data_IF_682003181515
#
_entry.id   IF_682003181515
#
_cell.length_a   1.000
_cell.length_b   1.000
_cell.length_c   1.000
_cell.angle_alpha   90.00
_cell.angle_beta   90.00
_cell.angle_gamma   90.00
#
_symmetry.space_group_name_H-M   'P 1'
#
loop_
_entity.id
_entity.type
_entity.pdbx_description
1 polymer ?
#
# COMPACT_ATOMS: atom_id res chain seq x y z
N UNK A 1 -62.25 -18.16 82.52
CA UNK A 1 -62.11 -17.81 81.45
C UNK A 1 -60.93 -16.77 81.11
N UNK A 2 -60.08 -17.26 81.85
CA UNK A 2 -58.36 -16.94 82.09
C UNK A 2 -57.62 -17.68 81.61
N UNK A 3 -57.64 -18.73 80.71
CA UNK A 3 -56.41 -20.10 80.28
C UNK A 3 -55.97 -20.04 79.15
N UNK A 4 -56.47 -18.40 78.37
CA UNK A 4 -56.45 -18.47 76.51
C UNK A 4 -55.02 -17.79 76.79
N UNK A 5 -55.10 -16.40 77.34
CA UNK A 5 -53.84 -15.37 77.44
C UNK A 5 -52.20 -16.09 77.02
N UNK A 6 -51.63 -16.67 77.87
CA UNK A 6 -50.67 -17.23 77.93
C UNK A 6 -50.23 -17.96 76.40
N UNK A 7 -51.55 -18.52 75.75
CA UNK A 7 -51.35 -18.97 74.44
C UNK A 7 -51.17 -18.22 73.56
N UNK A 8 -52.16 -16.77 73.30
CA UNK A 8 -52.28 -15.63 72.71
C UNK A 8 -50.86 -14.96 72.56
N UNK A 9 -50.21 -14.92 73.84
CA UNK A 9 -49.05 -14.28 74.20
C UNK A 9 -47.99 -15.15 73.60
N UNK A 10 -48.04 -16.07 73.33
CA UNK A 10 -47.05 -16.80 72.87
C UNK A 10 -47.02 -17.17 71.15
N UNK A 11 -48.11 -17.37 70.55
CA UNK A 11 -48.50 -16.74 69.01
C UNK A 11 -48.11 -15.79 68.40
N UNK A 12 -48.19 -14.51 69.30
CA UNK A 12 -47.62 -13.53 68.98
C UNK A 12 -46.38 -13.13 68.87
N UNK A 13 -45.79 -14.08 70.05
CA UNK A 13 -44.26 -13.81 70.17
C UNK A 13 -43.61 -14.81 68.97
N UNK A 14 -44.11 -15.49 68.60
CA UNK A 14 -43.68 -16.59 67.47
C UNK A 14 -43.71 -15.70 65.81
N UNK A 15 -44.86 -14.98 65.52
CA UNK A 15 -45.37 -14.45 64.88
C UNK A 15 -44.01 -13.09 64.98
N UNK A 16 -43.69 -12.41 65.61
CA UNK A 16 -42.96 -11.46 65.77
C UNK A 16 -41.49 -11.84 65.43
N UNK A 17 -41.03 -12.80 65.83
CA UNK A 17 -39.91 -13.72 65.44
C UNK A 17 -39.83 -13.89 63.90
N UNK A 18 -40.97 -13.90 63.05
CA UNK A 18 -41.18 -14.12 61.61
C UNK A 18 -40.55 -13.06 60.65
N UNK A 19 -41.38 -12.49 61.48
CA UNK A 19 -41.07 -10.89 60.79
C UNK A 19 -39.65 -10.04 61.13
N UNK A 20 -39.05 -10.61 61.45
CA UNK A 20 -37.08 -9.99 61.97
C UNK A 20 -36.63 -10.47 60.69
N UNK A 21 -37.28 -11.79 60.38
CA UNK A 21 -36.02 -12.31 58.75
C UNK A 21 -37.03 -12.00 57.85
N UNK A 22 -36.62 -10.91 57.26
CA UNK A 22 -37.11 -10.26 56.50
C UNK A 22 -36.84 -8.66 56.01
N UNK A 23 -35.33 -8.46 56.40
CA UNK A 23 -35.38 -7.44 55.06
C UNK A 23 -33.73 -7.62 55.23
N UNK A 24 -32.85 -8.32 54.34
CA UNK A 24 -31.86 -8.10 53.33
C UNK A 24 -32.14 -7.51 52.37
N UNK A 25 -31.99 -6.28 51.75
CA UNK A 25 -31.98 -5.27 50.76
C UNK A 25 -30.22 -5.80 50.43
N UNK A 26 -29.95 -7.28 49.97
CA UNK A 26 -28.85 -7.31 48.93
C UNK A 26 -29.01 -6.43 48.27
N UNK A 27 -28.72 -4.72 48.38
CA UNK A 27 -28.06 -3.49 46.94
C UNK A 27 -27.92 -4.44 46.27
N UNK A 28 -27.76 -4.82 45.30
CA UNK A 28 -27.35 -5.62 43.43
C UNK A 28 -26.10 -4.07 43.57
N UNK A 29 -25.10 -4.57 44.07
CA UNK A 29 -23.49 -3.91 43.95
C UNK A 29 -23.64 -3.55 42.24
N UNK A 30 -24.34 -2.78 41.67
CA UNK A 30 -23.66 -2.40 40.60
C UNK A 30 -22.30 -2.59 40.27
N UNK A 31 -21.90 -3.74 39.80
CA UNK A 31 -19.99 -3.99 39.52
C UNK A 31 -20.04 -2.44 38.85
N UNK A 32 -19.41 -1.57 39.41
CA UNK A 32 -18.51 -0.71 38.73
C UNK A 32 -17.40 -0.94 38.16
N UNK A 33 -17.25 -1.68 36.91
CA UNK A 33 -16.12 -2.02 36.12
C UNK A 33 -15.18 -0.77 36.31
N UNK A 34 -14.10 -1.18 37.15
CA UNK A 34 -12.91 -0.41 37.57
C UNK A 34 -11.87 -0.89 36.47
N UNK A 35 -11.77 0.56 35.37
CA UNK A 35 -11.29 0.03 34.32
C UNK A 35 -9.12 -0.09 35.29
N UNK A 36 -8.79 -1.43 34.75
CA UNK A 36 -7.84 -1.35 35.20
C UNK A 36 -6.75 -1.49 33.97
N UNK A 37 -5.39 -1.59 34.10
CA UNK A 37 -4.64 -1.49 32.95
C UNK A 37 -3.69 -2.60 32.75
N UNK A 38 -4.76 -3.42 32.11
CA UNK A 38 -3.90 -4.65 32.36
C UNK A 38 -2.88 -4.81 30.74
N UNK A 39 -1.87 -5.53 30.94
CA UNK A 39 -0.78 -5.46 29.93
C UNK A 39 -0.73 -7.27 29.62
N UNK A 40 -1.25 -7.68 27.72
CA UNK A 40 -1.02 -8.40 27.50
C UNK A 40 0.08 -9.04 27.24
N UNK A 41 0.94 -9.97 28.16
CA UNK A 41 2.18 -10.55 27.90
C UNK A 41 2.34 -11.58 26.62
N UNK A 42 2.28 -10.98 25.17
CA UNK A 42 2.98 -11.71 24.55
C UNK A 42 4.38 -12.04 24.06
N UNK A 43 4.67 -13.50 23.59
CA UNK A 43 5.70 -14.04 23.47
C UNK A 43 6.44 -12.76 22.29
N UNK A 44 7.42 -12.14 23.46
CA UNK A 44 8.46 -11.38 22.95
C UNK A 44 9.64 -11.88 22.53
N UNK A 45 9.04 -12.26 20.93
CA UNK A 45 10.45 -12.59 20.08
C UNK A 45 10.48 -11.10 19.68
N UNK A 46 11.93 -10.66 20.59
CA UNK A 46 12.65 -9.64 19.89
C UNK A 46 12.96 -9.83 18.28
N UNK A 47 12.07 -9.81 17.43
CA UNK A 47 12.80 -9.44 16.52
C UNK A 47 13.91 -7.81 16.73
N UNK A 48 15.07 -7.95 16.70
CA UNK A 48 16.01 -7.12 16.52
C UNK A 48 15.77 -6.11 15.24
N UNK A 49 14.72 -5.45 15.31
CA UNK A 49 14.09 -4.44 13.95
C UNK A 49 14.91 -3.76 13.83
N UNK A 50 15.90 -3.54 13.11
CA UNK A 50 17.00 -2.20 12.68
C UNK A 50 15.97 -2.20 11.72
N UNK A 51 16.13 -0.45 12.27
CA UNK A 51 15.33 0.55 10.83
C UNK A 51 16.83 1.32 10.28
N UNK A 52 16.90 1.02 9.15
CA UNK A 52 17.87 1.92 8.58
C UNK A 52 16.99 2.75 7.93
N UNK A 53 17.24 4.07 8.15
CA UNK A 53 17.15 5.34 6.86
C UNK A 53 17.82 4.94 5.31
N UNK A 54 16.39 4.68 4.52
CA UNK A 54 16.51 4.89 3.15
C UNK A 54 15.94 5.58 2.42
N UNK A 55 16.87 6.20 1.25
CA UNK A 55 16.18 7.15 0.60
C UNK A 55 15.52 6.15 -0.88
N UNK A 56 14.54 6.49 -0.96
CA UNK A 56 14.05 5.67 -2.39
C UNK A 56 14.82 6.86 -3.52
N UNK A 57 15.28 5.61 -4.29
CA UNK A 57 16.24 6.54 -5.66
C UNK A 57 15.37 5.80 -6.67
N UNK A 58 14.99 6.44 -7.98
CA UNK A 58 14.34 5.74 -8.96
C UNK A 58 15.82 4.68 -9.52
N UNK A 59 15.01 3.72 -9.50
CA UNK A 59 16.19 2.46 -9.87
C UNK A 59 16.73 2.67 -11.39
N UNK A 60 16.62 3.74 -11.95
CA UNK A 60 16.81 3.61 -13.26
C UNK A 60 16.55 5.12 -13.93
N UNK A 61 17.59 5.91 -13.83
CA UNK A 61 17.25 7.43 -15.05
C UNK A 61 18.11 7.48 -16.09
N UNK A 62 17.18 7.33 -17.51
CA UNK A 62 18.09 8.03 -18.33
C UNK A 62 17.99 9.46 -19.37
N UNK A 63 18.72 10.19 -19.56
CA UNK A 63 18.23 10.95 -20.31
C UNK A 63 18.28 10.78 -21.69
N UNK A 64 16.99 11.32 -22.22
CA UNK A 64 16.68 10.79 -23.77
C UNK A 64 17.45 11.69 -24.47
N UNK A 65 18.19 11.16 -25.75
CA UNK A 65 19.06 11.86 -26.81
C UNK A 65 19.27 11.75 -28.11
N UNK A 66 19.01 12.47 -29.00
CA UNK A 66 18.91 11.86 -30.27
C UNK A 66 20.61 11.75 -30.81
N UNK A 67 20.25 10.41 -30.97
CA UNK A 67 21.81 10.12 -31.82
C UNK A 67 22.36 10.96 -32.51
N UNK A 68 21.46 11.71 -33.53
CA UNK A 68 21.69 12.63 -34.51
C UNK A 68 21.29 13.81 -34.48
N UNK A 69 21.67 14.69 -35.07
CA UNK A 69 21.34 16.56 -35.50
C UNK A 69 20.21 16.43 -35.86
N UNK A 70 19.29 17.01 -36.11
CA UNK A 70 18.36 17.24 -37.12
C UNK A 70 16.72 18.47 -36.28
N UNK A 71 16.04 18.42 -37.19
CA UNK A 71 15.29 19.47 -36.68
C UNK A 71 14.10 18.81 -36.32
N UNK A 72 13.49 18.69 -34.92
CA UNK A 72 12.29 17.76 -34.31
C UNK A 72 11.02 18.71 -35.34
N UNK A 73 10.61 17.34 -35.63
CA UNK A 73 9.17 17.33 -36.07
C UNK A 73 8.03 17.37 -35.43
N UNK A 74 7.74 16.27 -34.33
CA UNK A 74 6.57 16.13 -33.91
C UNK A 74 7.31 15.18 -32.16
N UNK A 75 6.45 15.95 -30.95
CA UNK A 75 6.95 15.62 -29.83
C UNK A 75 5.34 15.33 -28.98
N UNK A 76 4.76 14.38 -29.38
CA UNK A 76 3.68 14.22 -28.91
C UNK A 76 3.38 13.91 -27.19
N UNK A 77 4.32 13.63 -27.05
CA UNK A 77 4.56 13.39 -25.28
C UNK A 77 4.73 14.61 -24.27
N UNK A 78 4.11 14.64 -23.13
CA UNK A 78 4.33 15.54 -21.76
C UNK A 78 5.07 15.24 -20.92
N UNK A 79 6.13 15.96 -20.23
CA UNK A 79 6.24 16.13 -18.96
C UNK A 79 5.52 15.51 -18.38
N UNK A 80 6.05 14.18 -17.40
CA UNK A 80 5.37 13.51 -16.41
C UNK A 80 4.46 12.31 -16.77
N UNK A 81 4.50 12.17 -18.17
CA UNK A 81 3.36 10.86 -18.60
C UNK A 81 4.64 9.64 -18.74
N UNK A 82 3.38 8.86 -18.68
CA UNK A 82 4.25 7.31 -18.23
C UNK A 82 4.54 6.84 -19.54
N UNK A 83 5.54 6.26 -20.62
CA UNK A 83 6.05 5.97 -22.08
C UNK A 83 6.62 4.44 -21.38
N UNK A 84 6.47 3.39 -22.16
CA UNK A 84 6.74 1.87 -22.65
C UNK A 84 7.94 2.33 -23.48
N UNK A 85 8.52 1.30 -23.58
CA UNK A 85 9.44 0.57 -24.04
C UNK A 85 8.42 0.14 -26.03
N UNK A 86 9.62 1.21 -26.65
CA UNK A 86 9.01 1.42 -28.03
C UNK A 86 8.29 2.41 -28.43
N UNK A 87 7.68 3.32 -27.37
CA UNK A 87 6.75 4.56 -27.91
C UNK A 87 7.41 5.35 -28.64
N UNK A 88 6.93 6.03 -29.32
CA UNK A 88 7.48 7.13 -30.28
C UNK A 88 7.66 8.24 -29.23
N UNK A 89 8.56 9.26 -29.07
CA UNK A 89 8.72 9.98 -27.71
C UNK A 89 9.16 11.30 -28.65
N UNK A 90 9.61 11.22 -29.74
CA UNK A 90 9.66 12.27 -30.42
C UNK A 90 10.23 11.94 -31.84
N UNK A 91 10.00 12.78 -32.95
CA UNK A 91 10.50 12.55 -34.15
C UNK A 91 10.79 13.11 -34.84
N UNK A 92 12.45 13.16 -35.96
CA UNK A 92 12.80 14.36 -36.44
C UNK A 92 12.40 14.03 -38.02
N UNK A 93 13.03 15.20 -38.62
CA UNK A 93 12.41 15.61 -40.14
C UNK A 93 13.45 14.59 -40.99
N UNK A 94 12.94 13.21 -41.52
CA UNK A 94 13.64 12.32 -41.95
C UNK A 94 14.08 12.35 -43.60
N UNK A 95 13.25 13.82 -44.13
CA UNK A 95 13.98 14.30 -45.79
C UNK A 95 15.44 13.99 -45.88
N UNK A 96 16.20 14.86 -44.70
CA UNK A 96 17.61 14.76 -45.13
C UNK A 96 18.48 12.99 -45.28
N UNK A 97 17.45 12.50 -44.03
CA UNK A 97 18.84 11.45 -43.96
C UNK A 97 18.12 10.70 -44.89
N UNK A 98 17.14 10.42 -45.91
CA UNK A 98 16.15 9.75 -46.82
C UNK A 98 17.20 10.25 -48.31
N UNK A 99 17.37 11.14 -48.21
CA UNK A 99 18.10 11.72 -49.42
C UNK A 99 19.46 11.26 -49.67
N UNK A 100 20.41 11.24 -47.91
CA UNK A 100 21.27 10.65 -48.22
C UNK A 100 21.27 8.95 -47.83
N UNK A 101 20.81 8.37 -47.46
CA UNK A 101 20.23 6.78 -47.29
C UNK A 101 20.26 6.88 -49.29
N UNK A 102 19.46 7.45 -50.09
CA UNK A 102 18.76 7.45 -51.26
C UNK A 102 20.71 7.45 -52.06
N UNK A 103 21.46 8.15 -51.85
CA UNK A 103 22.68 8.79 -52.22
C UNK A 103 23.72 7.70 -51.95
N UNK A 104 23.69 6.94 -50.71
CA UNK A 104 24.75 6.06 -50.55
C UNK A 104 24.16 4.64 -50.44
N UNK A 105 22.91 4.23 -51.23
CA UNK A 105 22.51 3.43 -51.72
C UNK A 105 22.84 3.26 -53.25
N UNK A 106 22.76 4.57 -53.90
CA UNK A 106 23.40 4.40 -55.38
C UNK A 106 24.67 4.27 -55.35
N UNK A 107 25.48 5.25 -54.84
CA UNK A 107 26.90 4.68 -54.74
C UNK A 107 27.45 3.11 -54.54
N UNK A 108 26.81 2.41 -53.39
CA UNK A 108 27.27 1.49 -53.34
C UNK A 108 26.39 0.15 -54.34
N UNK A 109 25.18 0.33 -54.86
CA UNK A 109 25.19 -0.23 -56.50
C UNK A 109 25.86 0.15 -57.56
N UNK A 110 26.70 1.50 -57.77
CA UNK A 110 27.56 1.14 -58.72
C UNK A 110 28.89 0.59 -57.95
N UNK A 111 29.13 0.59 -56.53
CA UNK A 111 30.79 0.01 -56.32
C UNK A 111 30.32 -1.04 -56.57
N UNK A 112 29.27 -2.08 -56.34
CA UNK A 112 29.01 -3.55 -56.76
C UNK A 112 28.94 -3.62 -58.22
N UNK A 113 28.50 -2.90 -59.46
CA UNK A 113 28.61 -3.22 -60.65
C UNK A 113 30.10 -3.08 -61.19
N UNK A 114 30.95 -2.04 -60.13
CA UNK A 114 32.56 -1.85 -61.03
C UNK A 114 33.32 -3.69 -60.55
N UNK A 115 33.15 -3.40 -59.19
CA UNK A 115 33.06 -4.71 -58.81
C UNK A 115 33.18 -6.30 -59.84
N UNK A 116 31.88 -6.52 -60.10
CA UNK A 116 31.34 -7.36 -61.00
C UNK A 116 31.74 -7.23 -62.69
N UNK A 117 32.16 -5.89 -62.79
CA UNK A 117 32.69 -5.89 -64.39
C UNK A 117 34.20 -6.58 -64.85
N UNK A 118 33.85 -8.08 -65.12
CA UNK A 118 35.12 -8.60 -66.01
C UNK A 118 36.11 -7.84 -66.47
N UNK A 119 37.33 -7.46 -66.02
CA UNK A 119 38.38 -6.56 -66.84
C UNK A 119 38.64 -7.87 -67.59
N UNK A 120 38.54 -7.48 -68.94
CA UNK A 120 39.14 -8.77 -69.92
C UNK A 120 40.96 -8.27 -69.84
N UNK A 121 41.62 -8.54 -69.47
CA UNK A 121 43.20 -9.04 -70.07
C UNK A 121 43.24 -9.41 -71.33
#
# INVERSE_FOLDING_TARGET
MHKLWPRVCYLMLSTALLLSCGEKESKQSTEVARPVKVIQIGNYKSFDSRAFPGRAKASQEVDLSFNVSGSLTELPIKVGDKVKKGDLIAKLDPREFDAKLKSAKAEATRDKQNYLRPVCS
#
